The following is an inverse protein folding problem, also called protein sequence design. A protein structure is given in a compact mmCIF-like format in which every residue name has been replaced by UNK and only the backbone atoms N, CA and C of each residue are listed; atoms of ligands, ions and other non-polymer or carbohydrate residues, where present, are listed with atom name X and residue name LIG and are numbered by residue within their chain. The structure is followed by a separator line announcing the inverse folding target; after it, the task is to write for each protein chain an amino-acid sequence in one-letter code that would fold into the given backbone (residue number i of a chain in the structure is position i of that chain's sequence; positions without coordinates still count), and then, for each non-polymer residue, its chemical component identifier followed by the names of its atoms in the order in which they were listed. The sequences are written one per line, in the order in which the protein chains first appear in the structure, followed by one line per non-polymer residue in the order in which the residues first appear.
data_IF_926387306289
#
_entry.id   IF_926387306289
#
_cell.length_a   1.000
_cell.length_b   1.000
_cell.length_c   1.000
_cell.angle_alpha   90.00
_cell.angle_beta   90.00
_cell.angle_gamma   90.00
#
_symmetry.space_group_name_H-M   'P 1'
#
loop_
_entity.id
_entity.type
_entity.pdbx_description
1 polymer ?
#
# COMPACT_ATOMS: atom_id res chain seq x y z
N UNK A 1 -23.00 -19.09 14.84
CA UNK A 1 -22.60 -17.69 14.44
C UNK A 1 -21.20 -18.03 14.64
N UNK A 2 -19.91 -17.32 13.39
CA UNK A 2 -18.85 -17.69 13.51
C UNK A 2 -18.58 -16.11 13.38
N UNK A 3 -17.75 -15.91 14.99
CA UNK A 3 -17.41 -14.35 15.05
C UNK A 3 -15.96 -14.43 14.22
N UNK A 4 -16.23 -13.75 13.35
CA UNK A 4 -14.13 -13.33 12.58
C UNK A 4 -14.00 -12.50 13.43
N UNK A 5 -13.00 -12.99 14.36
CA UNK A 5 -11.79 -12.14 15.18
C UNK A 5 -11.02 -11.30 14.31
N UNK A 6 -10.91 -9.85 13.80
CA UNK A 6 -10.22 -9.69 13.00
C UNK A 6 -8.53 -9.43 14.03
N UNK A 7 -7.58 -10.47 13.57
CA UNK A 7 -6.72 -10.47 13.97
C UNK A 7 -5.79 -9.77 14.12
N UNK A 8 -5.29 -9.10 15.30
CA UNK A 8 -4.59 -8.08 15.66
C UNK A 8 -4.48 -6.89 14.48
N UNK A 9 -5.03 -5.62 15.64
CA UNK A 9 -4.96 -4.10 15.43
C UNK A 9 -4.33 -3.48 14.36
N UNK A 10 -4.14 -4.09 13.05
CA UNK A 10 -3.74 -3.64 11.98
C UNK A 10 -4.06 -2.97 10.80
N UNK A 11 -3.74 -1.54 10.80
CA UNK A 11 -4.43 -0.79 9.67
C UNK A 11 -3.77 -0.84 8.09
N UNK A 12 -4.58 -0.81 7.09
CA UNK A 12 -3.48 -0.52 6.14
C UNK A 12 -2.93 1.10 6.09
N UNK A 13 -1.96 1.17 5.82
CA UNK A 13 -0.67 2.14 5.95
C UNK A 13 -0.64 2.71 4.84
N UNK A 14 -1.06 1.94 3.70
CA UNK A 14 -1.35 2.73 2.24
C UNK A 14 -2.69 3.13 1.64
N UNK A 15 -3.88 3.08 2.53
CA UNK A 15 -5.10 3.50 2.37
C UNK A 15 -5.00 4.89 1.88
N UNK A 16 -5.62 5.52 1.35
CA UNK A 16 -6.05 6.71 0.73
C UNK A 16 -6.63 7.29 1.42
N UNK A 17 -7.18 6.78 2.44
CA UNK A 17 -8.40 7.32 3.16
C UNK A 17 -7.65 7.54 4.59
N UNK A 18 -6.91 7.28 4.67
CA UNK A 18 -6.35 7.80 6.02
C UNK A 18 -5.29 9.27 5.62
N UNK A 19 -5.27 9.51 4.28
CA UNK A 19 -4.14 10.02 3.63
C UNK A 19 -2.38 9.92 3.10
N UNK A 20 -2.96 8.65 2.78
CA UNK A 20 -1.35 8.25 1.96
C UNK A 20 -1.58 8.89 0.75
N UNK A 21 -0.52 9.19 0.00
CA UNK A 21 -0.01 9.66 -1.36
C UNK A 21 0.92 9.18 -2.12
N UNK A 22 0.93 8.95 -3.49
CA UNK A 22 2.08 8.81 -4.29
C UNK A 22 2.50 10.02 -4.35
N UNK A 23 3.81 10.08 -4.51
CA UNK A 23 4.68 11.10 -4.76
C UNK A 23 5.90 11.16 -5.43
N UNK A 24 6.33 10.17 -6.17
CA UNK A 24 7.35 9.86 -6.98
C UNK A 24 6.91 8.22 -7.54
N UNK A 25 7.65 8.67 -8.90
CA UNK A 25 7.05 7.30 -9.83
C UNK A 25 7.95 6.94 -11.10
N UNK A 26 8.48 6.12 -11.22
CA UNK A 26 9.82 6.39 -12.63
C UNK A 26 8.18 6.05 -13.79
N UNK A 27 7.47 5.37 -14.26
CA UNK A 27 6.79 4.93 -15.19
C UNK A 27 5.12 4.67 -15.02
N UNK A 28 4.26 5.12 -15.28
CA UNK A 28 2.84 4.66 -15.06
C UNK A 28 2.10 4.80 -16.49
N UNK A 29 2.90 4.59 -17.64
CA UNK A 29 2.40 4.27 -19.15
C UNK A 29 1.05 3.37 -19.06
N UNK A 30 0.89 2.01 -18.43
CA UNK A 30 -0.09 1.44 -19.49
C UNK A 30 -1.27 1.04 -17.82
N UNK A 31 -0.31 1.37 -16.91
CA UNK A 31 -1.73 1.33 -15.61
C UNK A 31 -1.61 2.64 -14.55
N UNK A 32 -2.27 3.46 -14.36
CA UNK A 32 -2.00 4.21 -13.23
C UNK A 32 -2.17 3.97 -11.73
N UNK A 33 -0.91 4.39 -11.14
CA UNK A 33 -0.31 4.04 -10.21
C UNK A 33 -1.36 4.43 -8.72
N UNK A 34 -2.44 5.36 -8.72
CA UNK A 34 -3.31 5.45 -7.98
C UNK A 34 -4.16 4.06 -7.75
N UNK A 35 -4.21 3.60 -9.11
CA UNK A 35 -4.76 2.49 -8.88
C UNK A 35 -4.36 1.15 -7.75
N UNK A 36 -3.41 1.43 -7.86
CA UNK A 36 -2.11 0.38 -6.40
C UNK A 36 -3.02 0.97 -5.30
N UNK A 37 -3.30 1.97 -4.86
CA UNK A 37 -3.87 2.28 -3.33
C UNK A 37 -5.01 2.12 -3.26
N UNK A 38 -6.11 1.36 -3.99
CA UNK A 38 -7.54 1.06 -4.17
C UNK A 38 -7.93 0.40 -2.75
N UNK A 39 -8.53 0.81 -2.14
CA UNK A 39 -8.74 -0.41 -0.70
C UNK A 39 -9.59 -1.43 -1.10
N UNK A 40 -10.77 -1.41 -2.32
CA UNK A 40 -11.03 -2.43 -2.79
C UNK A 40 -9.87 -3.44 -3.75
N UNK A 41 -10.75 -4.76 -3.36
CA UNK A 41 -10.14 -5.75 -4.29
C UNK A 41 -9.93 -5.27 -5.80
N UNK A 42 -8.99 -5.87 -6.09
CA UNK A 42 -8.66 -5.56 -7.40
C UNK A 42 -9.77 -6.68 -8.50
N UNK A 43 -10.11 -5.70 -9.52
CA UNK A 43 -11.45 -6.06 -10.29
C UNK A 43 -11.00 -6.48 -12.07
N UNK A 44 -11.17 -7.50 -12.62
CA UNK A 44 -10.69 -7.75 -14.06
C UNK A 44 -11.85 -7.39 -15.05
N UNK A 45 -11.61 -6.90 -16.08
CA UNK A 45 -12.74 -6.75 -17.25
C UNK A 45 -12.21 -6.51 -18.26
N UNK A 46 -13.31 -7.88 -19.04
CA UNK A 46 -12.84 -8.65 -20.32
C UNK A 46 -13.15 -7.40 -21.52
N UNK A 47 -12.27 -7.35 -22.30
CA UNK A 47 -12.52 -6.92 -23.43
C UNK A 47 -12.43 -4.86 -23.50
N UNK A 48 -11.98 -4.42 -22.44
CA UNK A 48 -11.62 -2.97 -21.42
C UNK A 48 -10.29 -2.66 -22.12
N UNK A 49 -10.36 -1.61 -22.81
CA UNK A 49 -9.11 -0.90 -23.33
C UNK A 49 -8.93 0.36 -22.69
N UNK A 50 -7.68 1.08 -22.43
CA UNK A 50 -7.54 2.46 -21.84
C UNK A 50 -6.79 3.01 -23.51
N UNK A 51 -6.17 4.20 -23.26
CA UNK A 51 -5.58 5.05 -24.35
C UNK A 51 -4.47 4.50 -24.86
N UNK A 52 -3.88 3.60 -23.58
CA UNK A 52 -2.65 2.92 -23.91
C UNK A 52 -2.31 1.53 -24.22
N UNK A 53 -3.67 0.67 -24.29
CA UNK A 53 -3.48 -0.68 -24.01
C UNK A 53 -4.93 -1.36 -23.33
N UNK A 54 -4.82 -3.01 -22.98
CA UNK A 54 -5.68 -3.36 -22.05
C UNK A 54 -5.70 -2.69 -20.37
N UNK A 55 -6.84 -2.58 -20.42
CA UNK A 55 -6.89 -2.13 -18.84
C UNK A 55 -7.27 -3.33 -18.19
N UNK A 56 -5.97 -2.76 -16.93
CA UNK A 56 -5.59 -3.30 -15.95
C UNK A 56 -6.15 -2.50 -14.62
N UNK A 57 -6.89 -3.20 -13.17
CA UNK A 57 -6.54 -2.50 -12.49
C UNK A 57 -5.82 -2.55 -11.13
N UNK A 58 -5.08 -1.97 -11.80
CA UNK A 58 -3.37 -1.83 -11.01
C UNK A 58 -2.44 -0.68 -11.49
N UNK A 59 -1.44 -0.41 -11.30
CA UNK A 59 0.09 -0.01 -11.49
C UNK A 59 0.66 -0.37 -12.52
N UNK A 60 1.30 -0.41 -13.71
CA UNK A 60 1.54 -1.26 -14.44
C UNK A 60 2.46 -0.12 -15.19
N UNK A 61 3.53 -0.74 -15.65
CA UNK A 61 5.44 0.42 -15.98
C UNK A 61 5.31 -0.61 -17.22
N UNK A 62 5.81 0.63 -18.79
CA UNK A 62 6.14 0.06 -19.85
C UNK A 62 7.52 -1.16 -19.63
N UNK A 63 7.73 -1.82 -20.56
CA UNK A 63 8.73 -2.51 -20.48
C UNK A 63 10.12 -2.01 -20.63
N UNK A 64 10.55 -2.16 -19.62
CA UNK A 64 12.12 -1.75 -19.53
C UNK A 64 13.12 -2.46 -20.52
N UNK A 65 13.32 -1.51 -21.25
CA UNK A 65 14.57 -2.16 -22.48
C UNK A 65 16.36 -1.65 -22.03
N UNK A 66 16.00 -1.27 -20.95
CA UNK A 66 17.62 -0.28 -20.44
C UNK A 66 18.00 -1.28 -19.10
N UNK A 67 18.84 -1.26 -18.57
CA UNK A 67 19.74 -1.47 -17.51
C UNK A 67 18.48 -0.34 -16.32
N UNK A 68 18.22 -1.42 -15.16
CA UNK A 68 18.03 -0.88 -14.19
C UNK A 68 16.37 -1.44 -13.74
N UNK A 69 15.42 -1.03 -12.94
CA UNK A 69 14.35 -0.97 -12.30
C UNK A 69 13.25 0.08 -12.32
N UNK A 70 11.79 -0.61 -12.50
CA UNK A 70 10.96 0.89 -12.13
C UNK A 70 10.55 0.52 -10.26
N UNK A 71 10.34 2.23 -10.12
CA UNK A 71 9.92 1.96 -8.67
C UNK A 71 8.99 3.37 -8.30
N UNK A 72 7.91 3.41 -6.78
CA UNK A 72 6.92 4.07 -6.60
C UNK A 72 7.60 4.75 -5.33
N UNK A 73 7.25 5.62 -5.25
CA UNK A 73 7.55 6.03 -3.77
C UNK A 73 6.34 7.08 -3.22
N UNK A 74 6.04 6.22 -1.81
CA UNK A 74 4.53 7.07 -1.54
C UNK A 74 4.85 7.35 0.28
N UNK A 75 4.29 8.62 0.82
CA UNK A 75 4.21 8.97 1.69
C UNK A 75 3.08 8.43 2.80
N UNK A 76 2.56 7.83 3.47
CA UNK A 76 1.79 7.68 4.59
C UNK A 76 1.16 8.82 5.05
N UNK A 77 0.07 8.45 4.97
CA UNK A 77 -0.86 9.80 5.81
C UNK A 77 -0.74 9.62 7.59
N UNK A 78 -0.20 8.71 7.85
CA UNK A 78 -0.04 8.70 9.57
C UNK A 78 1.50 8.16 9.55
N UNK A 79 2.67 8.19 9.86
CA UNK A 79 3.67 7.39 10.34
C UNK A 79 3.53 6.19 10.47
N UNK A 80 4.05 5.40 10.75
CA UNK A 80 3.46 3.83 11.42
C UNK A 80 5.00 3.01 11.50
N UNK A 81 4.68 2.17 12.31
CA UNK A 81 5.67 0.78 12.12
C UNK A 81 4.83 -0.19 11.09
N UNK A 82 5.57 -1.30 10.11
CA UNK A 82 5.27 -1.86 9.61
C UNK A 82 5.36 -3.15 10.01
N UNK A 83 4.32 -4.19 9.47
CA UNK A 83 4.40 -5.68 10.68
C UNK A 83 4.09 -6.60 9.60
N UNK A 84 3.31 -6.26 8.36
CA UNK A 84 3.19 -6.99 7.35
C UNK A 84 2.89 -6.39 5.67
N UNK A 85 3.67 -6.41 4.62
CA UNK A 85 3.18 -6.11 3.66
C UNK A 85 2.81 -7.21 2.26
N UNK A 86 1.35 -7.09 1.83
CA UNK A 86 1.22 -7.77 0.63
C UNK A 86 1.49 -7.24 -0.70
N UNK A 87 1.58 -7.68 -1.54
CA UNK A 87 2.04 -7.22 -3.53
C UNK A 87 0.96 -7.90 -3.69
N UNK A 88 0.28 -7.75 -4.00
CA UNK A 88 -0.97 -7.89 -4.73
C UNK A 88 -0.64 -8.34 -6.49
N UNK A 89 -0.41 -8.82 -7.40
CA UNK A 89 -0.65 -9.29 -8.76
C UNK A 89 -1.66 -10.24 -9.26
N UNK A 90 -3.17 -9.67 -8.68
CA UNK A 90 -4.38 -10.32 -9.28
C UNK A 90 -4.48 -9.81 -10.78
N UNK A 91 -4.84 -10.78 -11.64
CA UNK A 91 -5.20 -10.35 -12.95
C UNK A 91 -3.76 -10.06 -13.87
N UNK A 92 -2.09 -9.82 -13.41
CA UNK A 92 -1.22 -9.61 -13.77
C UNK A 92 -0.18 -10.87 -14.29
N UNK A 93 -1.26 -11.59 -15.51
CA UNK A 93 -0.36 -13.29 -16.41
C UNK A 93 0.30 -12.93 -17.32
N UNK A 94 1.87 -12.63 -16.71
CA UNK A 94 2.94 -12.61 -17.64
C UNK A 94 3.65 -11.25 -17.66
N UNK A 95 2.86 -10.46 -17.32
CA UNK A 95 3.03 -8.91 -17.27
C UNK A 95 3.21 -8.35 -15.65
N UNK A 96 3.48 -9.26 -15.00
CA UNK A 96 3.83 -9.16 -13.36
C UNK A 96 5.29 -9.01 -13.11
N UNK A 97 5.92 -8.39 -12.36
CA UNK A 97 7.14 -8.26 -12.49
C UNK A 97 8.22 -9.79 -11.74
N UNK A 98 9.02 -9.66 -12.51
CA UNK A 98 9.76 -10.82 -11.91
C UNK A 98 9.90 -10.94 -10.21
N UNK A 99 10.70 -9.76 -9.90
CA UNK A 99 10.82 -9.80 -8.61
C UNK A 99 10.44 -8.13 -7.57
N UNK A 100 10.25 -8.07 -6.47
CA UNK A 100 9.95 -6.89 -5.73
C UNK A 100 11.03 -6.67 -4.72
N UNK A 101 11.15 -5.52 -4.31
CA UNK A 101 11.90 -5.21 -2.90
C UNK A 101 11.35 -3.85 -2.39
N UNK A 102 11.65 -3.53 -1.17
CA UNK A 102 10.86 -2.44 -0.63
C UNK A 102 11.75 -1.96 0.74
N UNK A 103 11.87 -0.31 0.34
CA UNK A 103 12.97 0.16 0.98
C UNK A 103 11.72 0.90 1.96
N UNK A 104 11.92 1.60 3.27
CA UNK A 104 11.03 2.86 3.60
C UNK A 104 12.40 3.71 4.73
N UNK A 105 11.69 4.68 4.76
CA UNK A 105 12.55 6.14 5.45
C UNK A 105 11.34 6.75 6.42
N UNK A 106 12.40 7.27 7.26
CA UNK A 106 11.41 8.41 8.15
C UNK A 106 12.06 10.09 7.97
N UNK A 107 11.20 10.55 7.41
CA UNK A 107 11.61 12.11 7.08
C UNK A 107 10.44 12.99 7.20
N UNK A 108 10.77 14.55 6.99
CA UNK A 108 9.60 15.03 7.36
C UNK A 108 9.31 15.73 6.11
N UNK A 109 9.97 15.62 5.31
CA UNK A 109 10.40 15.95 3.40
C UNK A 109 8.59 15.52 2.35
N UNK A 110 8.43 16.36 1.95
CA UNK A 110 7.51 15.59 0.90
C UNK A 110 7.84 14.52 0.17
N UNK A 111 8.51 14.64 -0.65
CA UNK A 111 9.53 13.35 -1.63
C UNK A 111 10.96 13.71 -1.00
N UNK A 112 11.38 12.55 -0.48
CA UNK A 112 12.49 12.06 0.40
C UNK A 112 13.37 12.13 -1.00
N UNK A 113 14.80 13.05 -0.48
CA UNK A 113 16.05 12.84 -1.24
C UNK A 113 16.98 11.49 -1.27
N UNK A 114 18.04 12.03 -1.84
CA UNK A 114 19.75 11.10 -2.17
C UNK A 114 19.90 11.08 -0.61
N UNK A 115 20.13 12.72 0.10
CA UNK A 115 20.42 12.02 1.83
C UNK A 115 19.52 11.93 2.74
N UNK A 116 18.60 11.34 2.28
CA UNK A 116 17.54 10.61 3.46
C UNK A 116 18.23 9.13 3.45
N UNK A 117 17.64 8.89 4.73
CA UNK A 117 18.00 7.45 5.15
C UNK A 117 17.36 6.31 4.79
N UNK A 118 17.50 5.76 3.60
CA UNK A 118 16.55 4.44 3.08
C UNK A 118 16.83 3.16 4.00
N UNK A 119 16.10 2.48 4.34
CA UNK A 119 16.53 1.30 4.77
C UNK A 119 15.68 0.33 4.17
N UNK A 120 16.60 -0.59 3.52
CA UNK A 120 15.50 -2.14 3.31
C UNK A 120 15.01 -3.02 4.30
N UNK A 121 13.82 -3.11 3.99
CA UNK A 121 13.02 -3.72 5.15
C UNK A 121 12.22 -4.96 4.47
N UNK A 122 12.56 -4.89 3.02
CA UNK A 122 12.42 -6.11 2.57
C UNK A 122 13.15 -6.46 1.39
N UNK A 123 14.17 -7.50 1.28
CA UNK A 123 15.19 -7.42 0.11
C UNK A 123 14.35 -8.13 -1.15
N UNK A 124 15.20 -8.23 -2.25
CA UNK A 124 14.55 -9.08 -3.09
C UNK A 124 13.82 -10.26 -3.32
N UNK A 125 12.22 -10.24 -3.52
CA UNK A 125 11.48 -11.07 -3.32
C UNK A 125 11.13 -12.00 -5.20
N UNK A 126 10.81 -12.94 -5.68
CA UNK A 126 10.44 -13.35 -6.34
C UNK A 126 8.70 -13.37 -6.44
N UNK A 127 7.91 -12.47 -7.29
CA UNK A 127 6.54 -12.52 -7.53
C UNK A 127 6.08 -13.71 -8.54
N UNK A 128 4.91 -14.18 -8.17
CA UNK A 128 4.02 -15.36 -9.24
C UNK A 128 3.26 -14.43 -9.81
N UNK A 129 2.70 -14.64 -10.72
CA UNK A 129 1.27 -14.04 -11.71
C UNK A 129 0.36 -14.43 -10.97
N UNK A 130 -0.90 -13.48 -10.72
CA UNK A 130 -1.94 -13.93 -10.04
C UNK A 130 -1.97 -14.15 -8.65
N UNK A 131 -1.16 -13.33 -8.03
CA UNK A 131 -0.91 -14.12 -6.86
C UNK A 131 -0.96 -13.37 -5.35
N UNK A 132 -0.97 -13.14 -3.83
CA UNK A 132 -0.96 -12.88 -3.45
C UNK A 132 0.20 -12.62 -2.74
N UNK A 133 1.22 -11.93 -2.45
CA UNK A 133 2.41 -12.15 -1.72
C UNK A 133 2.98 -11.47 -0.48
N UNK A 134 2.60 -12.65 0.77
CA UNK A 134 2.48 -11.47 2.05
C UNK A 134 3.88 -12.11 2.57
N UNK A 135 4.66 -10.94 2.69
CA UNK A 135 5.83 -10.85 3.64
C UNK A 135 5.71 -9.89 5.51
N UNK A 136 6.21 -10.93 6.01
CA UNK A 136 6.54 -10.12 7.75
C UNK A 136 7.23 -9.18 7.57
N UNK A 137 7.26 -8.43 8.25
CA UNK A 137 8.23 -7.29 8.47
C UNK A 137 8.95 -7.48 9.98
N UNK A 138 9.91 -7.43 10.29
CA UNK A 138 10.72 -7.72 11.63
C UNK A 138 10.99 -6.39 12.37
N UNK A 139 11.55 -5.48 11.20
CA UNK A 139 11.92 -4.12 11.64
C UNK A 139 10.65 -2.92 11.90
N UNK A 140 11.21 -3.07 14.08
CA UNK A 140 10.01 -1.93 14.78
C UNK A 140 10.12 -0.75 14.62
N UNK A 141 10.72 -0.15 13.21
CA UNK A 141 11.12 1.31 13.27
C UNK A 141 10.19 2.29 13.00
N UNK A 142 9.60 3.03 13.04
CA UNK A 142 8.69 4.36 12.52
C UNK A 142 9.00 4.25 11.23
N UNK A 143 8.34 4.71 10.03
CA UNK A 143 8.07 4.72 9.01
C UNK A 143 7.50 5.85 8.75
N UNK A 144 8.08 6.80 7.52
CA UNK A 144 6.57 8.11 6.89
C UNK A 144 6.51 7.87 5.25
N UNK A 145 7.81 7.01 4.77
CA UNK A 145 7.38 6.71 3.66
C UNK A 145 7.84 5.15 3.36
N UNK A 146 7.90 4.64 2.09
CA UNK A 146 7.93 3.38 1.46
C UNK A 146 8.77 3.56 0.02
N UNK A 147 9.45 3.03 -0.38
CA UNK A 147 9.60 2.76 -2.30
C UNK A 147 9.17 1.54 -2.09
N UNK A 148 8.02 0.91 -3.20
CA UNK A 148 8.49 -0.47 -3.91
C UNK A 148 9.30 -0.30 -4.90
N UNK A 149 10.14 -1.27 -5.47
CA UNK A 149 10.92 -1.57 -6.43
C UNK A 149 10.21 -2.47 -6.93
N UNK A 150 10.26 -2.64 -8.47
CA UNK A 150 9.64 -3.60 -9.62
C UNK A 150 10.49 -4.06 -10.02
N UNK A 151 11.03 -5.16 -10.52
CA UNK A 151 12.34 -5.95 -11.24
C UNK A 151 11.85 -6.58 -12.64
N UNK A 152 12.28 -6.09 -13.73
CA UNK A 152 12.96 -4.75 -14.22
C UNK A 152 11.56 -4.22 -14.39
N UNK A 153 10.52 -4.47 -14.40
CA UNK A 153 9.06 -3.58 -14.77
C UNK A 153 7.85 -5.13 -14.89
N UNK A 154 7.01 -4.21 -14.79
CA UNK A 154 5.59 -4.77 -14.54
C UNK A 154 4.24 -3.86 -14.26
N UNK A 155 3.56 -5.02 -13.63
CA UNK A 155 2.34 -4.56 -13.42
C UNK A 155 1.94 -5.00 -12.02
N UNK A 156 1.46 -4.00 -11.05
CA UNK A 156 1.15 -4.72 -9.58
C UNK A 156 -0.19 -4.16 -9.78
N UNK A 157 -1.61 -5.18 -8.73
CA UNK A 157 -2.75 -4.97 -8.93
C UNK A 157 -3.43 -4.02 -7.34
N UNK A 158 -2.32 -4.32 -6.05
CA UNK A 158 -2.78 -3.86 -5.03
C UNK A 158 -1.75 -3.61 -4.17
N UNK A 159 -0.80 -2.44 -3.45
CA UNK A 159 0.20 -2.96 -2.66
C UNK A 159 -0.88 -2.27 -1.09
N UNK A 160 -0.52 -3.76 -0.63
CA UNK A 160 -1.00 -3.24 1.18
C UNK A 160 -0.03 -3.17 2.36
N UNK A 161 0.22 -2.25 2.79
CA UNK A 161 1.05 -2.67 4.16
C UNK A 161 0.23 -2.09 5.76
N UNK A 162 0.29 -2.89 6.04
CA UNK A 162 -0.09 -3.53 7.43
C UNK A 162 0.50 -3.13 8.53
N UNK A 163 0.15 -2.30 9.76
CA UNK A 163 0.95 -1.96 10.15
C UNK A 163 0.70 -1.02 11.72
N UNK A 164 1.12 -0.33 12.37
CA UNK A 164 0.03 0.55 13.63
C UNK A 164 0.95 1.77 13.40
N UNK A 165 -0.33 2.90 13.52
CA UNK A 165 -0.06 4.11 13.09
C UNK A 165 0.62 4.81 14.50
N UNK A 166 1.65 5.98 14.44
CA UNK A 166 2.27 6.30 15.56
C UNK A 166 1.72 8.01 15.51
N UNK A 167 0.49 7.94 16.51
CA UNK A 167 0.06 8.62 16.81
C UNK A 167 0.92 9.84 17.39
N UNK A 168 0.37 11.28 16.93
CA UNK A 168 1.39 12.55 17.72
C UNK A 168 1.42 12.37 19.49
N UNK A 169 1.70 12.79 20.38
CA UNK A 169 2.51 12.67 21.59
C UNK A 169 1.09 13.71 21.85
N UNK A 170 0.62 14.54 21.61
CA UNK A 170 0.63 15.99 22.37
C UNK A 170 -1.02 15.38 21.78
N UNK A 171 -1.49 14.91 22.73
CA UNK A 171 -3.21 14.77 22.89
C UNK A 171 -3.85 15.86 23.85
N UNK A 172 -2.89 16.69 24.69
CA UNK A 172 -3.75 17.14 25.58
C UNK A 172 -4.26 18.45 24.85
N UNK A 173 -4.11 18.90 23.50
CA UNK A 173 -4.60 20.20 23.23
C UNK A 173 -5.55 20.01 21.98
N UNK A 174 -6.34 18.48 22.05
CA UNK A 174 -6.88 18.40 20.70
C UNK A 174 -8.13 17.79 21.27
N UNK A 175 -9.12 17.54 20.27
CA UNK A 175 -10.36 17.27 20.75
C UNK A 175 -10.50 15.71 19.76
N UNK A 176 -10.28 14.30 20.44
CA UNK A 176 -10.17 13.39 20.14
C UNK A 176 -11.44 12.84 19.62
N UNK A 177 -11.21 12.31 18.14
CA UNK A 177 -12.79 11.88 18.11
C UNK A 177 -12.74 9.88 18.27
N UNK A 178 -12.84 9.07 19.07
CA UNK A 178 -12.69 8.01 19.68
C UNK A 178 -12.77 6.98 19.03
N UNK A 179 -13.71 7.54 18.26
CA UNK A 179 -14.53 6.24 16.83
C UNK A 179 -13.65 6.62 15.25
N UNK A 180 -12.61 7.84 15.27
CA UNK A 180 -11.93 7.88 14.19
C UNK A 180 -10.92 7.04 13.97
N UNK A 181 -10.81 6.27 13.22
CA UNK A 181 -9.69 5.68 12.35
C UNK A 181 -7.86 6.70 12.06
N UNK A 182 -8.05 7.98 12.05
CA UNK A 182 -7.38 8.82 12.03
C UNK A 182 -7.04 9.37 13.30
N UNK A 183 -7.93 8.99 14.51
CA UNK A 183 -6.91 8.99 15.84
C UNK A 183 -6.94 8.03 16.75
N UNK A 184 -6.86 6.51 15.76
CA UNK A 184 -6.06 5.58 16.22
C UNK A 184 -7.46 4.33 16.69
N UNK A 185 -8.60 4.49 16.29
CA UNK A 185 -9.52 3.75 16.42
C UNK A 185 -8.99 2.43 15.38
N UNK A 186 -9.14 1.39 15.90
CA UNK A 186 -9.24 -0.13 15.24
C UNK A 186 -10.61 -0.90 15.31
N UNK A 187 -11.28 -1.29 14.78
CA UNK A 187 -12.67 -2.14 15.09
C UNK A 187 -11.85 -3.33 15.30
N UNK A 188 -12.05 -4.24 16.43
CA UNK A 188 -11.32 -5.51 16.91
C UNK A 188 -12.74 -7.01 15.98
N UNK A 189 -13.68 -6.66 16.02
CA UNK A 189 -14.78 -7.35 15.63
C UNK A 189 -16.22 -6.84 15.02
N UNK A 190 -16.24 -7.85 13.68
CA UNK A 190 -17.65 -7.23 13.38
C UNK A 190 -18.63 -8.79 13.29
N UNK A 191 -19.70 -8.61 12.82
CA UNK A 191 -20.59 -10.21 12.84
C UNK A 191 -20.79 -10.22 11.37
N UNK A 192 -20.44 -9.16 10.55
CA UNK A 192 -21.06 -9.05 8.84
C UNK A 192 -20.43 -7.85 8.44
N UNK A 193 -19.78 -7.85 7.61
CA UNK A 193 -18.78 -7.05 6.68
C UNK A 193 -19.44 -7.21 5.17
N UNK A 194 -21.02 -7.39 4.67
CA UNK A 194 -21.47 -7.92 3.20
C UNK A 194 -21.37 -6.80 2.55
N UNK A 195 -21.86 -5.72 3.18
CA UNK A 195 -21.78 -4.49 2.43
C UNK A 195 -20.65 -3.49 2.39
N UNK A 196 -20.13 -3.55 3.43
CA UNK A 196 -18.70 -2.51 3.76
C UNK A 196 -17.99 -3.02 4.54
N UNK A 197 -16.79 -2.47 4.92
CA UNK A 197 -15.89 -3.34 6.25
C UNK A 197 -16.02 -2.23 7.31
N UNK A 198 -15.66 -3.09 8.29
CA UNK A 198 -15.89 -2.24 9.56
C UNK A 198 -15.08 -1.05 9.87
N UNK A 199 -14.01 -1.35 9.20
CA UNK A 199 -13.09 0.66 9.75
C UNK A 199 -13.81 1.20 8.92
N UNK A 200 -15.02 1.06 7.68
CA UNK A 200 -15.55 2.62 7.24
C UNK A 200 -16.04 3.49 7.89
N UNK A 201 -16.99 2.42 9.46
CA UNK A 201 -17.60 3.50 10.47
C UNK A 201 -16.95 4.41 11.13
N UNK A 202 -15.49 4.11 11.12
CA UNK A 202 -14.37 5.04 11.74
C UNK A 202 -14.52 6.00 10.66
N UNK A 203 -14.51 5.82 9.65
CA UNK A 203 -14.07 6.96 8.06
C UNK A 203 -15.53 7.93 8.30
N UNK A 204 -16.53 7.71 8.63
CA UNK A 204 -17.50 8.25 8.32
C UNK A 204 -17.53 9.92 9.03
N UNK A 205 -16.53 10.31 9.77
CA UNK A 205 -16.64 11.48 10.66
C UNK A 205 -15.55 12.46 9.36
N UNK A 206 -14.67 11.94 8.37
CA UNK A 206 -13.85 12.41 7.78
C UNK A 206 -14.39 13.48 6.72
#
# INVERSE_FOLDING_TARGET
MNKKYIQKNYINLCSPVIGTKIYDLSDQFFGLASRLLKDEPPVFKDGVYDKNGKWMDGWETRRKRSAGHDYLILKFGKPGVISKIDVDTSYFNGNQPSKVSIDACNTNKIIPNKNDKWINILGKKTTKPNSHHIFKISKKLVFTHIRLNIFPDGGVARLRVYGTMKLKKNFKKRKINLMSLLDGAVPIACNNEHFGRAENLSLIHI
#
